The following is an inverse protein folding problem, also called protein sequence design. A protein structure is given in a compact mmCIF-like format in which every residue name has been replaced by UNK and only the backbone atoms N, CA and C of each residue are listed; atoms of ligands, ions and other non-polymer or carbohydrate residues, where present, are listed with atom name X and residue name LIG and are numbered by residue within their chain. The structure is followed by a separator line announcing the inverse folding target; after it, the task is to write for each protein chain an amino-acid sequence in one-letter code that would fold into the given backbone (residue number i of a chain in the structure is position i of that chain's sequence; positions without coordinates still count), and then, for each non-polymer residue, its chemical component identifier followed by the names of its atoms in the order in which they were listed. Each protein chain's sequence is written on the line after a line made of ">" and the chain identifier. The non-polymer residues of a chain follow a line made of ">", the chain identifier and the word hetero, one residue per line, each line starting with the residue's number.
data_IF_935463770213
#
_entry.id   IF_935463770213
#
_cell.length_a   1.000
_cell.length_b   1.000
_cell.length_c   1.000
_cell.angle_alpha   90.00
_cell.angle_beta   90.00
_cell.angle_gamma   90.00
#
_symmetry.space_group_name_H-M   'P 1'
#
loop_
_entity.id
_entity.type
_entity.pdbx_description
1 polymer ?
#
# COMPACT_ATOMS: atom_id res chain seq x y z
N UNK A 1 -12.56 -1.92 -3.19
CA UNK A 1 -11.43 -2.41 -2.68
C UNK A 1 -10.24 -2.54 -4.45
N UNK A 2 -9.17 -1.06 -4.70
CA UNK A 2 -8.79 -1.40 -6.28
C UNK A 2 -8.12 -2.16 -5.88
N UNK A 3 -8.29 -3.20 -7.47
CA UNK A 3 -7.67 -4.76 -7.64
C UNK A 3 -6.24 -4.57 -7.83
N UNK A 4 -5.78 -3.64 -7.87
CA UNK A 4 -4.26 -2.94 -8.05
C UNK A 4 -3.39 -3.36 -6.94
N UNK A 5 -4.40 -2.46 -5.65
CA UNK A 5 -3.50 -2.27 -4.34
C UNK A 5 -3.57 -3.50 -3.80
N UNK A 6 -4.56 -4.42 -3.60
CA UNK A 6 -4.78 -5.74 -3.52
C UNK A 6 -3.50 -6.49 -3.82
N UNK A 7 -3.67 -6.60 -5.24
CA UNK A 7 -2.52 -7.34 -6.10
C UNK A 7 -1.00 -7.06 -5.92
N UNK A 8 -0.73 -5.85 -5.63
CA UNK A 8 0.94 -5.36 -5.04
C UNK A 8 1.23 -5.27 -3.65
N UNK A 9 -0.20 -5.47 -2.64
CA UNK A 9 0.33 -5.78 -1.54
C UNK A 9 0.59 -6.89 -1.38
N UNK A 10 -0.22 -8.14 -2.14
CA UNK A 10 0.01 -9.31 -2.27
C UNK A 10 1.06 -10.24 -2.04
N UNK A 11 1.93 -9.19 -3.49
CA UNK A 11 3.09 -9.91 -3.57
C UNK A 11 4.29 -8.77 -2.59
N UNK A 12 3.94 -7.99 -1.73
CA UNK A 12 4.79 -7.30 -1.38
C UNK A 12 4.60 -7.91 0.16
N UNK A 13 3.99 -8.71 0.61
CA UNK A 13 3.59 -8.81 1.79
C UNK A 13 4.71 -10.26 1.51
N UNK A 14 5.03 -10.39 3.51
CA UNK A 14 5.89 -11.12 3.59
C UNK A 14 5.72 -12.27 4.55
N UNK A 15 5.13 -13.63 4.47
CA UNK A 15 5.52 -14.20 2.69
C UNK A 15 4.22 -13.70 1.62
N UNK A 16 4.73 -14.12 0.89
CA UNK A 16 3.97 -13.55 -0.49
C UNK A 16 2.18 -14.17 -0.09
N UNK A 17 1.87 -13.74 -0.43
CA UNK A 17 0.08 -14.29 -0.42
C UNK A 17 -0.91 -14.09 -1.55
N UNK A 18 -1.91 -14.64 -1.54
CA UNK A 18 -2.76 -14.46 -2.99
C UNK A 18 -3.76 -13.35 -2.09
N UNK A 19 -4.09 -12.93 -3.44
CA UNK A 19 -4.97 -11.08 -3.56
C UNK A 19 -6.16 -11.67 -2.78
N UNK A 20 -6.58 -12.65 -2.51
CA UNK A 20 -7.71 -12.98 -2.25
C UNK A 20 -8.20 -13.06 -0.40
N UNK A 21 -6.71 -12.82 -0.17
CA UNK A 21 -6.62 -12.93 1.45
C UNK A 21 -6.21 -11.43 2.00
N UNK A 22 -5.69 -10.64 1.14
CA UNK A 22 -5.73 -9.11 1.77
C UNK A 22 -7.15 -8.44 1.66
N UNK A 23 -7.13 -8.21 2.86
CA UNK A 23 -8.66 -7.23 3.66
C UNK A 23 -8.37 -6.02 3.68
N UNK A 24 -9.16 -5.09 3.85
CA UNK A 24 -8.97 -3.55 4.51
C UNK A 24 -8.80 -3.50 5.69
N UNK A 25 -8.30 -4.25 6.60
CA UNK A 25 -8.72 -4.22 7.84
C UNK A 25 -7.20 -5.02 8.46
N UNK A 26 -6.20 -5.68 7.85
CA UNK A 26 -5.12 -6.31 8.00
C UNK A 26 -4.62 -4.72 8.29
N UNK A 27 -3.56 -5.06 9.65
CA UNK A 27 -2.49 -4.25 9.58
C UNK A 27 -1.28 -4.61 8.67
N UNK A 28 -0.78 -3.52 8.03
CA UNK A 28 0.60 -3.78 7.26
C UNK A 28 1.76 -4.35 7.50
N UNK A 29 2.21 -3.79 8.88
CA UNK A 29 3.22 -4.33 9.33
C UNK A 29 3.07 -5.79 10.07
N UNK A 30 1.98 -5.51 11.10
CA UNK A 30 1.31 -6.75 11.73
C UNK A 30 0.84 -8.17 10.71
N UNK A 31 0.05 -7.72 10.23
CA UNK A 31 -0.48 -9.11 9.43
C UNK A 31 0.29 -9.42 8.00
N UNK A 32 0.36 -8.25 7.43
CA UNK A 32 0.93 -8.54 6.03
C UNK A 32 2.56 -9.05 6.04
N UNK A 33 3.10 -8.11 6.97
CA UNK A 33 4.91 -8.41 7.13
C UNK A 33 5.26 -7.24 5.87
N UNK A 34 4.57 -5.84 5.96
CA UNK A 34 5.33 -5.23 4.92
C UNK A 34 6.34 -4.78 5.69
N UNK A 35 7.32 -4.11 5.18
CA UNK A 35 8.75 -3.81 6.16
C UNK A 35 8.46 -2.23 5.23
N UNK A 36 9.30 -1.37 6.12
CA UNK A 36 9.81 -0.03 5.34
C UNK A 36 10.07 0.04 3.89
N UNK A 37 10.69 -0.81 3.41
CA UNK A 37 11.26 -0.70 1.79
C UNK A 37 9.84 -1.31 1.02
N UNK A 38 9.68 -2.31 1.44
CA UNK A 38 8.24 -2.76 0.44
C UNK A 38 7.20 -1.56 0.68
N UNK A 39 7.37 -0.76 1.20
CA UNK A 39 6.19 0.21 1.49
C UNK A 39 6.61 1.17 0.63
N UNK A 40 7.82 1.50 0.66
CA UNK A 40 8.64 2.80 -0.38
C UNK A 40 8.57 2.25 -2.35
N UNK A 41 8.89 0.84 -2.49
CA UNK A 41 8.54 0.28 -3.52
C UNK A 41 6.82 0.73 -3.50
N UNK A 42 5.89 0.08 -2.95
CA UNK A 42 4.67 0.30 -2.93
C UNK A 42 4.28 1.69 -3.59
N UNK A 43 4.94 2.58 -2.93
CA UNK A 43 4.89 4.35 -3.18
C UNK A 43 5.20 4.37 -4.76
N UNK A 44 6.58 4.15 -4.88
CA UNK A 44 6.93 4.38 -6.06
C UNK A 44 6.22 3.80 -7.33
N UNK A 45 5.83 2.41 -7.22
CA UNK A 45 4.99 2.06 -7.99
C UNK A 45 3.15 2.34 -8.34
N UNK A 46 2.90 3.29 -6.93
CA UNK A 46 1.52 4.16 -7.12
C UNK A 46 1.78 5.56 -8.14
N UNK A 47 2.84 6.25 -7.99
CA UNK A 47 3.21 6.62 -8.68
C UNK A 47 3.21 6.72 -10.22
N UNK A 48 3.92 5.53 -10.45
CA UNK A 48 4.03 4.82 -11.47
C UNK A 48 2.70 4.70 -12.89
N UNK A 49 1.82 3.70 -11.86
CA UNK A 49 0.42 3.41 -12.58
C UNK A 49 0.04 4.87 -12.25
N UNK A 50 -0.60 5.48 -11.68
CA UNK A 50 -1.20 6.64 -11.15
C UNK A 50 -0.92 7.89 -11.62
N UNK A 51 0.29 8.18 -12.22
CA UNK A 51 0.87 9.60 -12.89
C UNK A 51 0.98 10.27 -11.36
N UNK A 52 0.81 10.34 -10.05
CA UNK A 52 0.51 10.78 -8.75
C UNK A 52 2.17 11.15 -8.76
N UNK A 53 2.27 12.40 -7.54
CA UNK A 53 3.62 12.42 -6.68
C UNK A 53 3.24 12.68 -5.38
N UNK A 54 3.71 11.73 -4.73
CA UNK A 54 3.65 10.94 -3.29
C UNK A 54 4.86 11.98 -2.57
N UNK A 55 5.33 12.40 -1.44
CA UNK A 55 6.17 12.83 -1.15
C UNK A 55 6.51 11.60 -0.45
N UNK A 56 7.34 10.53 -0.39
CA UNK A 56 8.00 9.58 0.28
C UNK A 56 8.58 9.86 1.77
N UNK A 57 9.30 11.36 1.19
CA UNK A 57 9.88 11.26 2.57
C UNK A 57 9.01 11.55 3.72
N UNK A 58 7.89 11.79 3.64
CA UNK A 58 6.70 12.50 4.62
C UNK A 58 5.97 10.89 4.54
N UNK A 59 5.51 10.08 3.52
CA UNK A 59 4.98 8.48 4.03
C UNK A 59 5.57 8.14 4.80
N UNK A 60 5.59 8.48 6.20
CA UNK A 60 6.15 7.02 6.74
C UNK A 60 5.10 6.08 7.10
N UNK A 61 5.70 4.51 7.00
CA UNK A 61 4.98 3.10 7.08
C UNK A 61 4.07 3.32 8.99
N UNK A 62 4.61 3.91 9.56
CA UNK A 62 4.32 4.41 10.75
C UNK A 62 2.90 5.12 10.83
N UNK A 63 2.54 5.88 9.84
CA UNK A 63 1.36 6.36 9.21
C UNK A 63 0.37 5.67 8.54
N UNK A 64 0.38 4.56 8.54
CA UNK A 64 -0.36 3.25 7.63
C UNK A 64 -0.41 2.51 8.30
N UNK A 65 -1.27 2.69 9.24
CA UNK A 65 -1.38 1.22 10.32
C UNK A 65 -2.11 0.03 9.53
N UNK A 66 -3.26 0.41 8.59
CA UNK A 66 -4.03 -0.61 7.76
C UNK A 66 -3.60 -0.09 6.02
N UNK A 67 -4.41 -1.17 5.61
CA UNK A 67 -4.44 -1.65 3.89
C UNK A 67 -5.46 -0.51 4.11
N UNK A 68 -6.48 -0.53 4.55
CA UNK A 68 -7.68 0.85 4.17
C UNK A 68 -6.74 2.39 4.26
N UNK A 69 -5.89 2.67 5.13
CA UNK A 69 -5.35 3.59 5.34
C UNK A 69 -4.73 3.98 3.89
N UNK A 70 -3.99 3.08 3.56
CA UNK A 70 -3.18 3.30 2.07
C UNK A 70 -4.28 3.69 1.12
N UNK A 71 -5.32 2.55 0.97
CA UNK A 71 -6.19 2.91 -0.40
C UNK A 71 -6.97 4.24 -0.32
N UNK A 72 -7.12 4.62 1.06
CA UNK A 72 -7.94 5.84 1.05
C UNK A 72 -7.26 7.16 0.50
N UNK A 73 -5.70 7.05 0.87
CA UNK A 73 -4.46 8.06 0.89
C UNK A 73 -4.24 8.52 -1.33
N UNK A 74 -4.28 6.91 -1.47
CA UNK A 74 -4.64 6.73 -3.09
C UNK A 74 -5.89 7.18 -3.75
N UNK A 75 -6.76 6.88 -3.25
CA UNK A 75 -8.07 7.78 -3.62
C UNK A 75 -8.24 9.44 -3.32
N UNK A 76 -7.61 9.82 -2.04
CA UNK A 76 -7.38 11.14 -1.73
C UNK A 76 -6.48 12.21 -3.07
N UNK A 77 -5.27 11.08 -3.38
CA UNK A 77 -3.97 11.63 -4.48
C UNK A 77 -4.55 11.35 -5.77
N UNK A 78 -5.90 10.81 -6.45
CA UNK A 78 -6.37 10.58 -7.43
C UNK A 78 -7.36 11.71 -8.10
N UNK A 79 -7.75 12.03 -6.77
CA UNK A 79 -9.25 13.12 -6.55
C UNK A 79 -8.96 14.74 -7.13
N UNK A 80 -7.46 14.77 -7.49
CA UNK A 80 -6.54 16.32 -7.74
C UNK A 80 -6.45 16.21 -9.18
#
# INVERSE_FOLDING_TARGET
>A
MDAWVVRKLAVLSIPPRPPGEITAQQSLTEDLGVDSLAFIEALVSFEEEFGVRLDEDRLLLSSYAKVQDLIDHLHASRAR
#
